data_IF_843608147821
#
_entry.id   IF_843608147821
#
_cell.length_a   1.000
_cell.length_b   1.000
_cell.length_c   1.000
_cell.angle_alpha   90.00
_cell.angle_beta   90.00
_cell.angle_gamma   90.00
#
_symmetry.space_group_name_H-M   'P 1'
#
loop_
_entity.id
_entity.type
_entity.pdbx_description
1 polymer ?
#
# COMPACT_ATOMS: atom_id res chain seq x y z
N UNK A 1 51.93 -9.43 30.54
CA UNK A 1 50.40 -9.56 30.43
C UNK A 1 50.16 -9.37 29.16
N UNK A 2 49.37 -10.82 28.10
CA UNK A 2 49.11 -10.38 26.91
C UNK A 2 47.61 -10.04 26.85
N UNK A 3 46.75 -9.26 26.30
CA UNK A 3 45.64 -9.03 26.18
C UNK A 3 45.22 -9.98 25.05
N UNK A 4 44.04 -11.06 25.00
CA UNK A 4 44.14 -11.69 24.25
C UNK A 4 42.97 -11.09 23.29
N UNK A 5 42.35 -11.44 22.56
CA UNK A 5 41.17 -10.46 21.42
C UNK A 5 39.92 -10.45 22.08
N UNK A 6 39.38 -9.09 21.73
CA UNK A 6 37.86 -9.52 22.34
C UNK A 6 37.52 -10.10 20.61
N UNK A 7 36.40 -11.07 20.82
CA UNK A 7 35.51 -11.88 20.16
C UNK A 7 34.24 -10.66 20.40
N UNK A 8 33.96 -9.82 19.29
CA UNK A 8 32.59 -9.59 18.98
C UNK A 8 31.37 -10.47 18.85
N UNK A 9 30.85 -10.65 19.39
CA UNK A 9 29.48 -11.42 19.17
C UNK A 9 28.13 -10.49 18.83
N UNK A 10 28.34 -10.20 17.11
CA UNK A 10 27.26 -9.91 16.21
C UNK A 10 25.73 -10.69 16.80
N UNK A 11 24.77 -10.10 17.50
CA UNK A 11 23.37 -10.23 17.64
C UNK A 11 22.47 -10.08 16.20
N UNK A 12 22.36 -11.38 15.65
CA UNK A 12 21.64 -10.98 14.48
C UNK A 12 20.19 -10.83 15.58
N UNK A 13 19.37 -9.38 15.40
CA UNK A 13 17.75 -9.76 15.87
C UNK A 13 17.29 -9.94 14.36
N UNK A 14 17.01 -11.61 14.77
CA UNK A 14 15.76 -12.10 14.07
C UNK A 14 14.49 -11.10 14.40
N UNK A 15 14.06 -10.30 13.83
CA UNK A 15 12.74 -9.91 14.00
C UNK A 15 11.81 -11.05 13.03
N UNK A 16 11.16 -11.80 14.28
CA UNK A 16 9.95 -12.61 14.02
C UNK A 16 8.84 -11.96 13.79
N UNK A 17 8.26 -11.61 12.57
CA UNK A 17 6.91 -10.86 12.00
C UNK A 17 5.79 -12.33 12.87
N UNK A 18 5.23 -11.50 14.08
CA UNK A 18 4.33 -12.41 14.70
C UNK A 18 2.74 -12.37 13.91
N UNK A 19 2.91 -12.98 12.84
CA UNK A 19 1.34 -12.95 12.12
C UNK A 19 0.52 -12.77 13.39
N UNK A 20 0.01 -12.33 13.52
CA UNK A 20 -1.72 -12.08 14.34
C UNK A 20 -2.61 -12.74 13.66
N UNK A 21 -3.23 -13.97 13.71
CA UNK A 21 -4.74 -14.17 13.24
C UNK A 21 -5.67 -13.11 13.30
N UNK A 22 -5.85 -11.71 12.58
CA UNK A 22 -6.77 -10.66 12.55
C UNK A 22 -6.98 -10.22 11.48
N UNK A 23 -7.99 -10.25 10.52
CA UNK A 23 -8.49 -9.82 9.66
C UNK A 23 -7.55 -9.80 8.35
N UNK A 24 -7.92 -10.94 7.54
CA UNK A 24 -7.52 -11.22 5.81
C UNK A 24 -8.15 -9.96 5.24
N UNK A 25 -7.22 -9.58 5.19
CA UNK A 25 -7.23 -8.07 4.16
C UNK A 25 -6.88 -8.70 2.80
N UNK A 26 -7.37 -8.07 1.84
CA UNK A 26 -7.36 -8.73 0.58
C UNK A 26 -5.73 -8.22 0.16
N UNK A 27 -4.79 -8.85 -0.39
CA UNK A 27 -3.66 -8.12 -0.35
C UNK A 27 -3.12 -8.55 -1.95
N UNK A 28 -2.76 -7.47 -2.62
CA UNK A 28 -2.05 -7.82 -4.02
C UNK A 28 -0.56 -7.93 -3.46
N UNK A 29 -0.18 -9.45 -4.15
CA UNK A 29 1.25 -9.85 -4.37
C UNK A 29 1.91 -10.21 -5.72
N UNK A 30 2.99 -9.65 -5.78
CA UNK A 30 3.79 -10.54 -6.86
C UNK A 30 5.08 -10.76 -5.94
N UNK A 31 5.10 -11.78 -7.31
CA UNK A 31 6.94 -12.61 -6.68
C UNK A 31 7.26 -13.23 -7.54
N UNK A 32 6.73 -12.67 -8.67
CA UNK A 32 7.16 -13.27 -10.28
C UNK A 32 7.19 -14.15 -10.54
N UNK A 33 6.42 -15.62 -9.83
CA UNK A 33 6.47 -16.64 -9.86
C UNK A 33 5.12 -17.34 -10.92
N UNK A 34 4.32 -16.32 -11.07
CA UNK A 34 3.26 -16.56 -11.83
C UNK A 34 3.55 -17.14 -13.23
N UNK A 35 2.80 -18.46 -13.62
CA UNK A 35 3.05 -18.77 -15.40
C UNK A 35 2.94 -17.56 -16.02
N UNK A 36 3.59 -17.61 -16.59
CA UNK A 36 3.85 -16.54 -18.05
C UNK A 36 4.26 -14.96 -17.63
N UNK A 37 4.91 -14.49 -16.36
CA UNK A 37 5.33 -13.55 -15.13
C UNK A 37 6.48 -13.58 -16.17
N UNK A 38 6.95 -13.52 -17.51
CA UNK A 38 8.47 -13.29 -17.95
C UNK A 38 8.31 -12.27 -18.96
N UNK A 39 10.03 -11.90 -18.75
CA UNK A 39 10.52 -10.61 -19.99
C UNK A 39 11.98 -10.52 -19.75
N UNK A 40 12.46 -11.29 -20.76
CA UNK A 40 13.42 -11.51 -21.02
C UNK A 40 14.74 -10.35 -22.30
N UNK A 41 13.92 -9.16 -21.88
CA UNK A 41 14.75 -8.05 -22.56
C UNK A 41 14.61 -6.33 -22.03
N UNK A 42 15.09 -6.09 -21.88
CA UNK A 42 14.91 -4.49 -21.38
C UNK A 42 14.33 -3.22 -22.05
N UNK A 43 13.49 -3.78 -23.33
CA UNK A 43 12.55 -2.92 -24.25
C UNK A 43 11.45 -3.03 -23.52
N UNK A 44 10.90 -1.62 -23.52
CA UNK A 44 9.30 -1.58 -23.07
C UNK A 44 8.83 -2.90 -23.15
N UNK A 45 7.90 -2.96 -22.18
CA UNK A 45 6.60 -4.55 -22.57
C UNK A 45 5.56 -4.47 -21.52
N UNK A 46 4.60 -5.08 -21.69
CA UNK A 46 3.60 -5.42 -20.94
C UNK A 46 3.84 -6.81 -20.57
N UNK A 47 3.61 -6.75 -19.05
CA UNK A 47 3.60 -8.15 -18.49
C UNK A 47 2.49 -8.23 -17.41
N UNK A 48 1.59 -9.00 -17.15
CA UNK A 48 0.61 -9.63 -16.45
C UNK A 48 1.19 -10.09 -15.30
N UNK A 49 1.82 -9.22 -14.07
CA UNK A 49 1.76 -9.57 -13.14
C UNK A 49 0.63 -10.17 -12.02
N UNK A 50 0.23 -11.70 -11.14
CA UNK A 50 -0.75 -11.90 -10.66
C UNK A 50 -1.94 -11.20 -10.43
N UNK A 51 -2.22 -11.22 -11.99
CA UNK A 51 -3.46 -10.81 -12.75
C UNK A 51 -3.54 -8.95 -13.26
N UNK A 52 -2.99 -8.10 -12.46
CA UNK A 52 -2.50 -6.96 -13.31
C UNK A 52 -1.58 -6.25 -14.48
N UNK A 53 -1.98 -5.77 -15.10
CA UNK A 53 -0.67 -5.42 -15.98
C UNK A 53 -0.07 -4.53 -15.75
N UNK A 54 1.04 -4.75 -15.95
CA UNK A 54 2.49 -3.66 -15.41
C UNK A 54 3.08 -3.40 -17.02
N UNK A 55 3.45 -1.90 -17.26
CA UNK A 55 4.75 -1.79 -17.88
C UNK A 55 6.09 -1.97 -17.17
N UNK A 56 6.57 -2.47 -18.03
CA UNK A 56 8.00 -2.63 -17.56
C UNK A 56 9.00 -1.92 -18.65
N UNK A 57 9.79 -0.61 -18.68
CA UNK A 57 10.47 -0.23 -19.27
C UNK A 57 11.86 -0.10 -18.58
N UNK A 58 12.87 -0.78 -19.06
CA UNK A 58 14.36 -0.70 -18.97
C UNK A 58 14.16 -1.84 -17.85
N UNK A 59 12.93 -2.50 -17.44
CA UNK A 59 13.29 -3.68 -16.54
C UNK A 59 13.21 -4.95 -17.54
N UNK A 60 13.77 -6.57 -16.74
CA UNK A 60 13.10 -7.67 -16.95
C UNK A 60 13.25 -8.20 -16.09
N UNK A 61 12.54 -9.58 -16.18
CA UNK A 61 12.08 -10.36 -15.06
C UNK A 61 13.34 -11.66 -15.37
N UNK A 62 14.49 -11.01 -14.34
CA UNK A 62 15.76 -12.00 -14.02
C UNK A 62 15.74 -13.36 -13.22
N UNK A 63 16.16 -14.07 -14.02
CA UNK A 63 16.72 -15.63 -13.31
C UNK A 63 18.07 -15.88 -12.99
N UNK A 64 18.66 -15.24 -13.65
CA UNK A 64 20.12 -15.51 -13.27
C UNK A 64 20.73 -15.87 -11.94
N UNK A 65 22.14 -16.19 -11.50
CA UNK A 65 22.55 -16.59 -10.41
C UNK A 65 23.08 -15.29 -9.52
N UNK A 66 23.38 -14.29 -10.42
CA UNK A 66 23.41 -12.97 -10.04
C UNK A 66 22.40 -12.22 -9.44
N UNK A 67 21.31 -12.37 -10.16
CA UNK A 67 20.25 -11.48 -9.43
C UNK A 67 19.97 -12.10 -7.78
N UNK A 68 19.47 -11.64 -7.51
CA UNK A 68 19.26 -11.23 -5.78
C UNK A 68 17.37 -11.51 -6.41
N UNK A 69 16.92 -13.01 -5.51
CA UNK A 69 15.84 -12.73 -5.82
C UNK A 69 15.07 -14.32 -4.46
N UNK A 70 14.02 -14.17 -4.44
CA UNK A 70 13.18 -14.87 -3.06
C UNK A 70 12.38 -16.31 -4.37
N UNK A 71 13.19 -16.88 -4.36
CA UNK A 71 12.42 -17.78 -5.47
C UNK A 71 13.59 -18.11 -6.70
N UNK A 72 12.98 -18.00 -7.88
CA UNK A 72 13.43 -18.56 -9.50
C UNK A 72 13.46 -17.16 -10.29
N UNK A 73 13.07 -16.03 -9.77
CA UNK A 73 12.64 -14.96 -10.59
C UNK A 73 12.85 -13.92 -9.84
N UNK A 74 13.24 -12.63 -10.40
CA UNK A 74 12.76 -11.54 -9.44
C UNK A 74 12.71 -10.29 -10.39
N UNK A 75 12.41 -8.88 -10.33
CA UNK A 75 12.07 -7.64 -11.12
C UNK A 75 13.95 -7.38 -11.22
N UNK A 76 14.66 -6.77 -11.99
CA UNK A 76 15.91 -6.48 -12.62
C UNK A 76 15.90 -4.76 -13.42
N UNK A 77 15.88 -3.74 -12.52
CA UNK A 77 15.85 -2.97 -13.45
C UNK A 77 17.48 -2.29 -13.63
N UNK A 78 17.32 -1.56 -14.58
CA UNK A 78 18.60 -0.97 -14.84
C UNK A 78 18.66 0.54 -14.19
N UNK A 79 19.98 1.43 -13.81
CA UNK A 79 20.21 2.09 -13.31
C UNK A 79 19.78 3.57 -14.55
N UNK A 80 18.93 3.57 -15.46
CA UNK A 80 19.02 4.49 -16.78
C UNK A 80 17.73 5.17 -16.00
N UNK A 81 17.40 6.78 -16.56
CA UNK A 81 16.64 7.33 -16.56
C UNK A 81 15.42 7.09 -16.57
N UNK A 82 15.19 6.54 -17.55
CA UNK A 82 13.56 5.87 -17.57
C UNK A 82 13.04 4.53 -17.75
N UNK A 83 14.13 3.72 -16.11
CA UNK A 83 13.62 3.07 -15.89
C UNK A 83 12.48 2.66 -14.96
N UNK A 84 11.50 2.20 -14.72
CA UNK A 84 10.29 2.10 -14.51
C UNK A 84 9.47 0.96 -14.91
N UNK A 85 8.69 0.55 -13.57
CA UNK A 85 7.74 -0.94 -12.94
C UNK A 85 6.48 0.28 -12.76
N UNK A 86 5.73 0.27 -13.97
CA UNK A 86 4.05 1.20 -14.02
C UNK A 86 2.89 0.18 -14.18
N UNK A 87 2.00 0.34 -12.98
CA UNK A 87 0.67 -0.47 -12.78
C UNK A 87 0.03 0.18 -14.20
N UNK A 88 -0.38 -0.40 -15.03
CA UNK A 88 -1.72 -0.26 -16.18
C UNK A 88 -3.35 -0.52 -16.25
N UNK A 89 -3.25 -1.35 -15.00
CA UNK A 89 -4.69 -1.58 -14.19
C UNK A 89 -5.00 -1.40 -12.74
N UNK A 90 -6.01 -1.11 -12.55
CA UNK A 90 -6.31 -0.77 -11.43
C UNK A 90 -6.13 -1.82 -9.86
N UNK A 91 -5.40 -1.93 -9.03
CA UNK A 91 -6.08 -2.84 -8.08
C UNK A 91 -6.68 -2.21 -7.35
N UNK A 92 -8.15 -2.87 -7.14
CA UNK A 92 -9.28 -2.15 -6.20
C UNK A 92 -9.27 -2.55 -5.03
N UNK A 93 -9.65 -1.90 -3.57
CA UNK A 93 -10.01 -1.95 -2.77
C UNK A 93 -8.82 -1.57 -1.68
N UNK A 94 -8.39 -0.26 -2.17
CA UNK A 94 -7.36 0.96 -1.86
C UNK A 94 -5.79 0.41 -1.77
N UNK A 95 -5.27 1.05 -1.30
CA UNK A 95 -3.91 1.04 -0.80
C UNK A 95 -3.77 1.10 0.84
N UNK A 96 -3.09 0.45 1.33
CA UNK A 96 -3.24 0.30 3.04
C UNK A 96 -1.73 0.71 3.52
N UNK A 97 -1.05 -0.61 2.87
CA UNK A 97 0.69 -0.65 2.60
C UNK A 97 1.30 -1.21 1.82
N UNK A 98 2.30 -0.22 1.15
CA UNK A 98 2.95 -1.12 0.16
C UNK A 98 4.50 -1.62 0.67
N UNK A 99 4.58 -2.53 0.03
CA UNK A 99 6.21 -3.25 0.48
C UNK A 99 6.69 -4.23 -0.17
N UNK A 100 7.96 -4.35 -0.15
CA UNK A 100 8.85 -5.23 -0.96
C UNK A 100 10.37 -5.48 -0.89
N UNK A 101 10.85 -6.23 -0.92
CA UNK A 101 12.42 -6.62 -0.68
C UNK A 101 13.49 -5.94 -2.08
N UNK A 102 14.59 -5.89 -1.50
CA UNK A 102 15.27 -5.20 -2.42
C UNK A 102 16.68 -5.65 -2.46
N UNK A 103 17.48 -5.53 -3.15
CA UNK A 103 19.35 -5.39 -3.44
C UNK A 103 19.38 -5.23 -4.70
N UNK A 104 21.10 -5.31 -4.64
CA UNK A 104 21.64 -4.46 -5.71
C UNK A 104 21.82 -5.84 -6.56
N UNK A 105 22.30 -5.90 -8.02
CA UNK A 105 22.43 -6.90 -8.91
C UNK A 105 23.83 -6.99 -8.46
N UNK A 106 24.22 -8.16 -8.05
CA UNK A 106 25.71 -8.85 -7.94
C UNK A 106 26.43 -7.71 -6.88
N UNK A 107 27.46 -7.09 -7.43
CA UNK A 107 27.98 -5.83 -7.32
C UNK A 107 27.75 -4.63 -7.57
N UNK A 108 26.91 -4.42 -8.59
CA UNK A 108 27.19 -3.47 -9.21
C UNK A 108 26.77 -1.85 -8.14
N UNK A 109 27.21 -1.07 -8.80
CA UNK A 109 26.68 0.23 -7.92
C UNK A 109 25.50 0.77 -8.18
N UNK A 110 24.84 1.63 -7.30
CA UNK A 110 23.57 1.85 -6.92
C UNK A 110 23.41 3.22 -6.93
N UNK A 111 22.00 3.25 -7.53
CA UNK A 111 21.07 4.75 -7.17
C UNK A 111 20.25 4.89 -6.93
N UNK A 112 19.10 5.67 -6.87
CA UNK A 112 18.29 6.47 -5.92
C UNK A 112 17.16 5.86 -6.83
N UNK A 113 15.74 5.69 -5.88
CA UNK A 113 14.69 4.89 -6.55
C UNK A 113 13.52 5.50 -5.91
N UNK A 114 12.04 5.47 -6.37
CA UNK A 114 11.23 5.83 -5.69
C UNK A 114 9.81 5.34 -6.02
N UNK A 115 9.06 5.17 -4.70
CA UNK A 115 7.50 4.42 -5.35
C UNK A 115 6.32 6.14 -5.47
N UNK A 116 5.64 6.04 -6.05
CA UNK A 116 4.73 6.75 -6.32
C UNK A 116 3.34 5.82 -6.66
N UNK A 117 2.07 6.31 -6.31
CA UNK A 117 1.03 5.92 -6.58
C UNK A 117 0.12 7.10 -7.55
N UNK A 118 -1.13 6.03 -7.89
CA UNK A 118 -2.02 7.27 -8.79
C UNK A 118 -3.31 6.50 -8.29
N UNK A 119 -4.37 7.89 -8.34
CA UNK A 119 -5.51 7.20 -8.12
C UNK A 119 -6.82 7.97 -8.70
N UNK A 120 -5.98 8.22 -10.32
CA UNK A 120 -6.58 8.82 -11.44
C UNK A 120 -6.10 7.67 -12.61
N UNK A 121 -6.14 6.56 -12.57
CA UNK A 121 -5.89 5.76 -13.54
C UNK A 121 -4.60 6.09 -14.62
N UNK A 122 -3.81 6.51 -13.52
CA UNK A 122 -1.91 7.27 -13.99
C UNK A 122 -1.95 8.31 -14.93
N UNK A 123 -2.70 8.81 -14.48
CA UNK A 123 -2.27 10.60 -15.16
C UNK A 123 -1.92 11.43 -14.29
N UNK A 124 -1.66 11.15 -13.12
CA UNK A 124 -0.82 11.97 -12.21
C UNK A 124 -0.81 10.93 -11.03
N UNK A 125 0.81 11.23 -10.53
CA UNK A 125 1.07 10.94 -9.32
C UNK A 125 2.24 11.19 -8.40
N UNK A 126 1.81 10.74 -7.20
CA UNK A 126 2.09 11.43 -6.13
C UNK A 126 3.40 10.09 -5.38
N UNK A 127 4.54 10.82 -4.37
CA UNK A 127 5.65 10.25 -3.92
C UNK A 127 4.91 9.71 -2.65
N UNK A 128 5.29 8.32 -2.30
CA UNK A 128 5.09 7.24 -1.25
C UNK A 128 6.71 7.25 -0.52
N UNK A 129 6.90 7.84 0.89
CA UNK A 129 8.13 7.85 1.49
C UNK A 129 8.86 8.95 0.49
N UNK A 130 10.24 8.27 1.33
CA UNK A 130 11.32 8.77 0.62
C UNK A 130 12.37 7.87 -0.39
N UNK A 131 13.39 8.85 -1.28
CA UNK A 131 13.48 8.24 -2.23
C UNK A 131 14.71 7.20 -1.43
N UNK A 132 14.59 5.86 -1.81
CA UNK A 132 15.49 4.71 -1.29
C UNK A 132 16.66 4.01 -2.45
N UNK A 133 17.63 3.85 -1.86
CA UNK A 133 19.14 2.89 -2.11
C UNK A 133 19.83 2.07 -1.97
N UNK A 134 19.95 0.90 -2.44
CA UNK A 134 20.43 -0.52 -2.44
C UNK A 134 22.12 0.10 -1.67
N UNK A 135 22.19 -1.06 -0.43
CA UNK A 135 23.40 -0.02 0.19
C UNK A 135 24.39 -1.22 -1.05
N UNK A 136 25.74 -0.77 -0.71
CA UNK A 136 26.94 -1.68 -1.42
C UNK A 136 27.26 -3.05 -0.11
N UNK A 137 26.78 -3.44 0.78
CA UNK A 137 26.71 -3.93 1.61
C UNK A 137 26.53 -5.82 1.13
N UNK A 138 25.55 -5.55 -0.17
CA UNK A 138 24.82 -6.95 -0.34
C UNK A 138 23.81 -7.66 0.55
N UNK A 139 23.23 -6.81 1.33
CA UNK A 139 22.22 -6.91 2.02
C UNK A 139 20.85 -6.88 1.53
N UNK A 140 19.82 -7.80 1.68
CA UNK A 140 18.51 -7.68 1.39
C UNK A 140 17.97 -6.47 2.10
N UNK A 141 17.21 -5.58 1.69
CA UNK A 141 16.51 -4.25 2.14
C UNK A 141 15.19 -4.71 1.99
N UNK A 142 14.37 -4.06 2.92
CA UNK A 142 13.13 -3.20 2.76
C UNK A 142 12.59 -2.07 2.70
N UNK A 143 11.40 -2.10 1.75
CA UNK A 143 10.47 -0.81 1.54
C UNK A 143 9.37 -1.51 2.10
N UNK A 144 8.55 -0.39 3.16
CA UNK A 144 7.55 -0.39 3.59
C UNK A 144 7.18 0.35 4.09
N UNK A 145 5.94 0.99 3.28
CA UNK A 145 5.36 2.50 3.86
C UNK A 145 3.96 2.50 3.83
N UNK A 146 3.40 2.68 4.64
CA UNK A 146 1.41 3.01 5.41
C UNK A 146 1.15 4.38 4.41
N UNK A 147 0.20 4.05 3.30
CA UNK A 147 -0.52 5.37 2.58
C UNK A 147 -2.18 5.40 3.15
N UNK A 148 -2.78 4.48 3.50
CA UNK A 148 -3.84 4.28 3.71
C UNK A 148 -4.96 5.45 2.89
N UNK A 149 -5.09 4.56 1.20
CA UNK A 149 -5.79 5.56 0.06
C UNK A 149 -7.16 4.41 -0.38
N UNK A 150 -8.17 5.09 0.02
CA UNK A 150 -9.38 4.46 -0.59
C UNK A 150 -9.75 4.04 -1.87
N UNK A 151 -10.23 3.12 -2.35
CA UNK A 151 -10.64 3.36 -3.75
C UNK A 151 -9.52 2.50 -4.89
N UNK A 152 -9.91 2.67 -6.17
CA UNK A 152 -9.00 1.97 -6.81
C UNK A 152 -7.23 2.97 -7.02
N UNK A 153 -6.44 2.21 -7.27
CA UNK A 153 -4.92 2.38 -6.94
C UNK A 153 -4.38 1.88 -7.92
N UNK A 154 -3.06 2.94 -8.47
CA UNK A 154 -1.78 2.47 -9.18
C UNK A 154 -0.76 2.62 -8.91
N UNK A 155 0.04 1.78 -8.28
CA UNK A 155 1.85 2.46 -8.28
C UNK A 155 2.73 2.15 -9.08
N UNK A 156 3.79 2.64 -9.30
CA UNK A 156 4.88 2.51 -9.88
C UNK A 156 6.17 2.64 -9.34
N UNK A 157 7.39 2.24 -9.30
CA UNK A 157 8.82 1.67 -9.01
C UNK A 157 9.21 2.39 -10.08
N UNK A 158 10.83 3.94 -10.16
CA UNK A 158 11.21 3.96 -10.96
C UNK A 158 12.37 4.74 -10.43
N UNK A 159 13.19 5.41 -11.48
CA UNK A 159 14.32 6.10 -11.41
C UNK A 159 13.88 7.30 -10.53
N UNK A 160 14.39 7.52 -9.25
CA UNK A 160 14.45 8.84 -8.83
C UNK A 160 14.92 10.24 -9.43
N UNK A 161 16.18 10.07 -9.21
CA UNK A 161 16.96 10.71 -10.59
C UNK A 161 17.12 10.52 -11.57
N UNK A 162 16.39 10.98 -12.46
CA UNK A 162 15.54 10.91 -13.52
C UNK A 162 16.90 11.47 -15.05
N UNK A 163 18.20 11.05 -14.43
CA UNK A 163 19.59 10.77 -15.04
C UNK A 163 20.40 9.64 -15.64
N UNK A 164 20.92 9.68 -16.28
CA UNK A 164 21.77 8.51 -16.55
C UNK A 164 21.98 7.28 -17.19
N UNK A 165 22.73 6.56 -17.96
CA UNK A 165 22.31 5.42 -18.42
C UNK A 165 23.18 4.26 -18.17
N UNK A 166 23.63 4.14 -16.92
CA UNK A 166 24.30 3.20 -16.36
C UNK A 166 23.97 1.93 -15.79
N UNK A 167 24.39 1.03 -15.80
CA UNK A 167 23.95 -0.48 -15.50
C UNK A 167 23.80 -0.93 -14.44
N UNK A 168 23.77 0.38 -13.06
CA UNK A 168 24.02 0.14 -11.73
C UNK A 168 22.23 -0.39 -11.39
N UNK A 169 22.06 -1.62 -11.52
CA UNK A 169 20.89 -2.38 -11.18
C UNK A 169 20.31 -3.06 -10.09
N UNK A 170 18.94 -3.14 -9.60
CA UNK A 170 18.37 -3.00 -8.79
C UNK A 170 17.45 -4.49 -9.21
N UNK A 171 17.38 -5.31 -8.24
CA UNK A 171 16.79 -6.45 -7.94
C UNK A 171 15.91 -6.12 -6.80
N UNK A 172 14.70 -6.39 -7.31
CA UNK A 172 13.26 -6.30 -6.62
C UNK A 172 12.36 -7.53 -6.33
N UNK A 173 11.78 -7.89 -5.50
CA UNK A 173 11.19 -9.25 -4.91
C UNK A 173 10.16 -8.98 -4.00
N UNK A 174 8.93 -10.00 -3.82
CA UNK A 174 8.00 -9.75 -3.23
C UNK A 174 7.49 -8.66 -2.87
N UNK A 175 7.03 -7.95 -4.06
CA UNK A 175 5.79 -6.74 -3.71
C UNK A 175 4.65 -7.08 -2.97
N UNK A 176 4.48 -6.80 -2.23
CA UNK A 176 2.85 -6.25 -1.34
C UNK A 176 2.06 -5.45 -1.11
N UNK A 177 0.82 -5.39 -1.71
CA UNK A 177 -0.42 -3.98 -1.47
C UNK A 177 -1.35 -4.99 -1.09
N UNK A 178 -1.75 -3.95 0.14
CA UNK A 178 -2.63 -4.21 1.74
C UNK A 178 -3.50 -3.37 0.78
N UNK A 179 -5.12 -4.09 0.99
CA UNK A 179 -6.27 -3.40 1.08
C UNK A 179 -6.41 -1.58 1.93
N UNK A 180 -7.30 -1.09 1.50
CA UNK A 180 -7.72 -0.19 2.31
C UNK A 180 -8.76 0.65 2.32
N UNK A 181 -9.87 0.13 2.93
CA UNK A 181 -11.25 0.65 2.93
C UNK A 181 -11.05 1.73 3.91
N UNK A 182 -11.86 3.01 3.37
CA UNK A 182 -11.92 4.41 4.37
C UNK A 182 -13.30 3.41 4.79
N UNK A 183 -13.55 3.56 5.85
CA UNK A 183 -14.87 3.49 7.13
C UNK A 183 -15.62 4.53 6.81
N UNK A 184 -16.81 4.62 5.84
CA UNK A 184 -17.92 5.30 5.60
C UNK A 184 -18.53 4.64 6.59
N UNK A 185 -18.99 5.91 7.21
CA UNK A 185 -19.57 5.44 8.45
C UNK A 185 -20.63 4.72 8.87
N UNK A 186 -20.66 3.58 9.05
CA UNK A 186 -21.94 3.12 9.70
C UNK A 186 -22.09 3.46 10.90
N UNK A 187 -22.99 4.31 11.07
CA UNK A 187 -23.67 4.48 12.20
C UNK A 187 -24.94 3.52 13.24
N UNK A 188 -25.19 3.08 14.29
CA UNK A 188 -25.81 2.42 14.48
C UNK A 188 -26.75 2.94 15.65
N UNK A 189 -26.40 4.52 16.13
CA UNK A 189 -27.74 5.01 16.70
C UNK A 189 -27.90 4.92 17.89
N UNK A 190 -26.77 3.72 18.40
CA UNK A 190 -26.87 3.11 19.71
C UNK A 190 -26.84 4.46 20.77
N UNK A 191 -25.85 5.06 20.73
CA UNK A 191 -25.03 5.98 21.34
C UNK A 191 -26.07 7.82 20.45
N UNK A 192 -26.76 7.49 19.77
CA UNK A 192 -27.10 8.54 19.75
C UNK A 192 -27.96 9.01 20.99
N UNK A 193 -27.78 10.39 21.21
CA UNK A 193 -28.35 11.71 22.33
C UNK A 193 -28.77 12.31 22.15
N UNK A 194 -29.88 12.46 21.21
CA UNK A 194 -30.59 13.44 20.81
C UNK A 194 -32.03 12.72 21.55
N UNK A 195 -32.96 14.11 22.03
CA UNK A 195 -34.26 13.74 22.79
C UNK A 195 -35.11 12.73 22.14
N UNK A 196 -36.19 12.53 23.30
CA UNK A 196 -37.40 11.37 22.55
C UNK A 196 -38.36 11.86 22.16
N UNK A 197 -38.63 13.18 23.14
CA UNK A 197 -40.31 13.71 22.69
C UNK A 197 -40.11 15.19 22.49
N UNK A 198 -38.95 15.86 21.73
CA UNK A 198 -38.97 17.04 21.26
C UNK A 198 -37.59 16.85 20.28
N UNK A 199 -37.39 18.37 19.26
CA UNK A 199 -36.76 17.81 18.41
C UNK A 199 -35.57 18.96 18.66
N UNK A 200 -33.98 18.80 18.56
CA UNK A 200 -33.14 19.44 18.95
C UNK A 200 -32.66 19.15 17.86
N UNK A 201 -30.93 19.95 18.06
CA UNK A 201 -29.76 20.10 17.58
C UNK A 201 -28.87 19.47 18.38
N UNK A 202 -27.71 18.97 17.79
CA UNK A 202 -26.45 18.57 18.79
C UNK A 202 -25.22 17.53 18.00
N UNK A 203 -24.73 17.31 19.09
CA UNK A 203 -23.67 15.95 18.20
C UNK A 203 -23.72 14.80 19.12
N UNK A 204 -23.16 13.75 18.25
CA UNK A 204 -22.68 12.86 19.14
C UNK A 204 -21.18 11.61 18.55
N UNK A 205 -20.88 11.36 19.53
CA UNK A 205 -19.23 10.17 18.95
C UNK A 205 -20.37 8.86 18.73
N UNK A 206 -20.36 9.00 17.39
CA UNK A 206 -20.95 7.99 16.78
C UNK A 206 -20.01 6.48 16.60
N UNK A 207 -20.27 5.56 15.71
CA UNK A 207 -19.42 4.50 15.81
C UNK A 207 -17.88 4.85 15.18
N UNK A 208 -16.68 4.25 15.28
CA UNK A 208 -15.69 4.01 15.02
C UNK A 208 -14.65 5.95 15.39
N UNK A 209 -15.59 6.14 16.64
CA UNK A 209 -14.99 7.48 16.77
C UNK A 209 -15.44 8.49 15.92
N UNK A 210 -16.16 8.63 15.39
CA UNK A 210 -16.86 9.49 13.86
C UNK A 210 -17.97 10.76 14.94
N UNK A 211 -17.31 12.20 14.69
CA UNK A 211 -18.18 12.68 15.37
C UNK A 211 -19.50 13.03 14.09
N UNK A 212 -20.82 13.04 14.81
CA UNK A 212 -21.78 12.83 13.67
C UNK A 212 -22.46 14.68 14.35
N UNK A 213 -22.95 15.22 13.77
CA UNK A 213 -24.20 16.54 13.85
C UNK A 213 -25.43 16.25 13.52
N UNK A 214 -26.40 16.33 14.31
CA UNK A 214 -27.65 16.98 13.87
C UNK A 214 -28.40 17.70 14.06
N UNK A 215 -29.14 18.34 13.13
CA UNK A 215 -29.69 19.37 13.61
C UNK A 215 -31.85 18.80 13.59
N UNK A 216 -32.23 19.94 14.18
CA UNK A 216 -33.72 19.37 14.68
C UNK A 216 -34.38 18.04 14.23
N UNK A 217 -33.72 17.26 15.10
CA UNK A 217 -33.80 16.01 15.08
C UNK A 217 -33.56 15.21 16.58
N UNK A 218 -34.56 14.26 16.63
CA UNK A 218 -34.99 13.04 17.76
C UNK A 218 -34.79 11.83 18.01
N UNK A 219 -34.46 10.83 18.65
CA UNK A 219 -34.17 9.93 19.01
C UNK A 219 -35.97 9.27 18.77
N UNK A 220 -35.68 8.43 18.13
CA UNK A 220 -36.90 7.64 18.16
C UNK A 220 -37.10 6.20 18.52
N UNK A 221 -38.17 5.66 19.26
CA UNK A 221 -38.01 4.55 20.08
C UNK A 221 -39.44 3.85 19.78
N UNK A 222 -40.12 4.33 19.07
CA UNK A 222 -41.63 4.52 18.75
C UNK A 222 -42.22 2.92 18.17
N UNK A 223 -42.39 2.15 18.85
CA UNK A 223 -42.96 0.81 18.67
C UNK A 223 -44.24 0.56 17.15
N UNK A 224 -44.65 1.87 17.55
CA UNK A 224 -46.02 2.02 16.93
C UNK A 224 -45.79 1.65 14.91
N UNK A 225 -44.80 2.36 14.99
CA UNK A 225 -44.11 2.37 13.36
C UNK A 225 -42.98 0.96 12.90
N UNK A 226 -43.28 0.03 13.52
CA UNK A 226 -42.08 -1.16 13.10
C UNK A 226 -40.46 -0.45 13.43
N UNK A 227 -40.37 0.61 13.85
CA UNK A 227 -38.87 0.86 14.00
C UNK A 227 -38.40 -0.23 15.15
N UNK A 228 -37.70 -0.98 15.17
CA UNK A 228 -37.41 -2.57 16.09
C UNK A 228 -35.91 -1.46 16.19
N UNK A 229 -34.96 -1.04 15.65
CA UNK A 229 -33.67 -0.36 16.40
C UNK A 229 -33.43 0.86 16.47
N UNK A 230 -32.47 1.34 17.05
CA UNK A 230 -32.35 2.97 17.67
C UNK A 230 -32.25 3.43 16.14
N UNK A 231 -32.74 4.51 15.94
CA UNK A 231 -32.46 5.04 14.90
C UNK A 231 -32.86 6.78 15.38
N UNK A 232 -32.66 8.02 14.35
CA UNK A 232 -33.25 9.47 14.39
C UNK A 232 -34.44 9.76 13.40
N UNK A 233 -34.84 10.43 13.87
CA UNK A 233 -36.52 11.15 13.56
C UNK A 233 -36.07 12.78 13.46
N UNK A 234 -35.60 12.43 11.99
CA UNK A 234 -36.06 14.35 11.92
C UNK A 234 -37.50 14.93 11.69
N UNK A 235 -37.30 16.25 12.01
CA UNK A 235 -38.69 17.13 12.17
C UNK A 235 -39.39 16.97 10.74
N UNK A 236 -40.75 16.96 10.86
CA UNK A 236 -41.37 17.25 9.37
C UNK A 236 -41.39 18.56 8.92
N UNK A 237 -40.78 19.52 9.27
CA UNK A 237 -40.84 20.57 8.86
C UNK A 237 -39.52 21.19 9.03
N UNK A 238 -38.72 21.72 8.36
CA UNK A 238 -37.68 22.64 7.87
C UNK A 238 -36.67 22.54 7.21
N UNK A 239 -35.16 23.10 6.48
CA UNK A 239 -34.75 23.04 5.44
C UNK A 239 -33.39 22.08 5.89
N UNK A 240 -33.51 20.82 4.72
CA UNK A 240 -33.58 19.70 5.08
C UNK A 240 -31.67 20.08 4.63
N UNK A 241 -30.62 20.37 4.95
CA UNK A 241 -29.23 20.67 3.93
C UNK A 241 -29.07 18.79 3.54
N UNK A 242 -29.30 18.26 2.79
CA UNK A 242 -28.77 16.88 2.47
C UNK A 242 -27.49 17.28 1.79
#
# INVERSE_FOLDING_TARGET
MKKGPATYLFAFLLTAMVFLPGVGWGQYVVDFEGPGETKGSYASGTVNLSGLDWDLTEVLIGSLTTDWKNGVRSARLRGHSTSSMTMLENKSNGLGTISFQYRRYGTDGQVDWKVEYSIDNGISWAQIGSDFTAPATDDVQTFSETVNIPGDVRIRIKRATESGTTNQRLNIDDITITDYFQVCGSESFENLNAPTGSYSSGSFLGNDNVSWSYMEARKVTDTAYFITNPSVGFRDSGTRYI
#
